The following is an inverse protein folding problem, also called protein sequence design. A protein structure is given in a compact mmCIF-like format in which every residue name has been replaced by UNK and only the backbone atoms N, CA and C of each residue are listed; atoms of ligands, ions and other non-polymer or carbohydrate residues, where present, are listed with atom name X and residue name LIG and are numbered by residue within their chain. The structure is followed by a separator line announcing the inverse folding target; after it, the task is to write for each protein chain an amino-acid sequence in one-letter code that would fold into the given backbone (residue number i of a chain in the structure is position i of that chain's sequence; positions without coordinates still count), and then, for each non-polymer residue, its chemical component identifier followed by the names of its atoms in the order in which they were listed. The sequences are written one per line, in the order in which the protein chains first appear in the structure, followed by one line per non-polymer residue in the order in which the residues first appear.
data_IF_641422145265
#
_entry.id   IF_641422145265
#
_cell.length_a   1.000
_cell.length_b   1.000
_cell.length_c   1.000
_cell.angle_alpha   90.00
_cell.angle_beta   90.00
_cell.angle_gamma   90.00
#
_symmetry.space_group_name_H-M   'P 1'
#
loop_
_entity.id
_entity.type
_entity.pdbx_description
1 polymer ?
#
# COMPACT_ATOMS: atom_id res chain seq x y z
N UNK A 1 18.30 -11.83 32.97
CA UNK A 1 16.92 -12.25 32.62
C UNK A 1 16.48 -11.86 34.03
N UNK A 2 15.46 -10.98 34.76
CA UNK A 2 15.29 -10.76 36.29
C UNK A 2 13.97 -10.43 36.62
N UNK A 3 12.80 -11.12 35.42
CA UNK A 3 11.27 -10.39 35.43
C UNK A 3 10.90 -11.82 35.25
N UNK A 4 10.87 -13.22 35.79
CA UNK A 4 10.21 -14.25 35.07
C UNK A 4 10.26 -14.91 34.09
N UNK A 5 10.89 -13.99 33.06
CA UNK A 5 11.48 -14.75 31.15
C UNK A 5 12.09 -15.99 31.35
N UNK A 6 12.53 -16.55 32.91
CA UNK A 6 13.44 -17.85 32.97
C UNK A 6 12.47 -19.01 32.77
N UNK A 7 11.46 -18.46 33.57
CA UNK A 7 10.03 -19.63 33.67
C UNK A 7 8.76 -19.84 32.55
N UNK A 8 9.43 -18.92 31.15
CA UNK A 8 8.33 -18.53 30.12
C UNK A 8 8.19 -20.07 29.70
N UNK A 9 6.75 -20.44 29.20
CA UNK A 9 6.73 -21.28 28.28
C UNK A 9 6.86 -21.40 27.19
N UNK A 10 6.09 -20.24 26.86
CA UNK A 10 5.70 -19.30 25.71
C UNK A 10 6.47 -18.35 25.53
N UNK A 11 7.23 -17.58 24.62
CA UNK A 11 7.80 -16.75 24.25
C UNK A 11 7.30 -16.10 22.78
N UNK A 12 7.16 -14.98 22.40
CA UNK A 12 7.00 -14.30 21.12
C UNK A 12 7.70 -12.91 21.00
N UNK A 13 8.59 -12.56 19.64
CA UNK A 13 9.18 -11.84 19.53
C UNK A 13 8.43 -10.99 18.28
N UNK A 14 8.02 -9.90 18.61
CA UNK A 14 7.08 -8.94 17.56
C UNK A 14 7.73 -7.53 17.71
N UNK A 15 7.23 -7.06 16.06
CA UNK A 15 7.59 -5.30 16.24
C UNK A 15 7.10 -4.73 14.80
N UNK A 16 6.69 -4.10 14.40
CA UNK A 16 6.15 -3.20 13.23
C UNK A 16 7.12 -2.16 12.43
N UNK A 17 6.96 -2.11 11.74
CA UNK A 17 7.82 -1.68 10.15
C UNK A 17 9.74 -2.12 10.71
N UNK A 18 10.38 -1.09 10.80
CA UNK A 18 11.56 -0.97 11.33
C UNK A 18 11.97 -2.23 12.25
N UNK A 19 10.81 -2.34 13.10
CA UNK A 19 10.97 -3.44 14.54
C UNK A 19 10.45 -4.44 13.84
N UNK A 20 10.15 -5.01 13.25
CA UNK A 20 9.72 -6.22 12.28
C UNK A 20 10.77 -6.75 11.68
N UNK A 21 11.89 -6.04 10.66
CA UNK A 21 12.66 -5.90 10.35
C UNK A 21 14.04 -6.30 11.61
N UNK A 22 13.83 -5.60 12.63
CA UNK A 22 14.98 -6.14 13.61
C UNK A 22 14.65 -7.54 14.54
N UNK A 23 12.78 -7.34 14.22
CA UNK A 23 12.12 -9.33 15.13
C UNK A 23 12.56 -10.16 14.33
N UNK A 24 13.02 -10.08 12.56
CA UNK A 24 13.67 -10.83 12.38
C UNK A 24 15.25 -10.94 12.30
N UNK A 25 15.58 -10.30 12.30
CA UNK A 25 17.52 -10.08 11.92
C UNK A 25 17.87 -11.04 13.53
N UNK A 26 17.08 -10.34 15.00
CA UNK A 26 17.01 -10.49 16.41
C UNK A 26 16.54 -12.09 16.69
N UNK A 27 15.61 -13.00 16.05
CA UNK A 27 14.87 -13.61 16.15
C UNK A 27 15.93 -15.19 16.78
N UNK A 28 16.90 -15.76 16.14
CA UNK A 28 17.74 -16.31 16.71
C UNK A 28 18.38 -15.95 18.06
N UNK A 29 18.91 -14.91 18.39
CA UNK A 29 19.57 -14.39 19.37
C UNK A 29 18.23 -14.15 20.65
N UNK A 30 17.22 -13.40 20.31
CA UNK A 30 16.04 -13.59 21.41
C UNK A 30 15.82 -15.27 21.73
N UNK A 31 16.09 -16.14 20.51
CA UNK A 31 15.88 -17.56 20.70
C UNK A 31 17.17 -18.09 22.04
N UNK A 32 17.65 -17.48 21.71
CA UNK A 32 19.15 -17.96 22.85
C UNK A 32 19.48 -17.28 24.55
N UNK A 33 17.99 -16.65 24.75
CA UNK A 33 18.05 -16.65 25.78
C UNK A 33 16.90 -17.29 26.65
N UNK A 34 15.94 -17.71 26.07
CA UNK A 34 15.53 -18.69 26.48
C UNK A 34 16.10 -20.44 26.75
N UNK A 35 15.48 -21.16 27.70
CA UNK A 35 15.67 -22.68 27.71
C UNK A 35 15.13 -23.57 26.64
N UNK A 36 15.89 -24.38 26.07
CA UNK A 36 15.58 -25.23 25.01
C UNK A 36 14.16 -25.91 24.86
N UNK A 37 13.39 -26.16 26.36
CA UNK A 37 11.88 -26.30 26.90
C UNK A 37 11.19 -25.11 26.28
N UNK A 38 11.55 -23.46 26.43
CA UNK A 38 10.81 -22.76 26.04
C UNK A 38 10.68 -22.86 24.40
N UNK A 39 8.93 -22.69 24.03
CA UNK A 39 8.55 -22.35 22.57
C UNK A 39 8.89 -20.46 22.08
N UNK A 40 9.72 -20.58 21.62
CA UNK A 40 10.23 -19.17 21.38
C UNK A 40 9.46 -19.15 19.93
N UNK A 41 8.82 -18.32 19.03
CA UNK A 41 8.31 -17.99 17.88
C UNK A 41 8.70 -16.10 17.49
N UNK A 42 8.66 -15.76 16.53
CA UNK A 42 9.03 -14.39 15.78
C UNK A 42 7.63 -14.23 14.93
N UNK A 43 7.19 -12.52 14.87
CA UNK A 43 6.13 -12.30 14.11
C UNK A 43 6.57 -11.19 13.73
N UNK A 44 7.28 -10.75 12.95
CA UNK A 44 7.77 -9.15 11.89
C UNK A 44 6.49 -9.05 11.18
N UNK A 45 5.78 -7.96 11.76
CA UNK A 45 4.85 -6.74 11.27
C UNK A 45 5.09 -5.58 10.44
N UNK A 46 5.51 -6.15 8.66
CA UNK A 46 5.23 -4.59 7.88
C UNK A 46 7.11 -4.52 7.87
N UNK A 47 7.99 -5.48 8.32
CA UNK A 47 9.43 -5.26 8.52
C UNK A 47 10.20 -6.27 6.93
N UNK A 48 9.42 -6.60 5.94
CA UNK A 48 9.65 -7.12 4.86
C UNK A 48 10.21 -6.26 3.82
N UNK A 49 11.63 -5.60 4.09
CA UNK A 49 12.12 -4.42 3.07
C UNK A 49 12.91 -4.96 2.31
N UNK A 50 12.84 -4.09 0.95
CA UNK A 50 13.95 -4.49 -0.14
C UNK A 50 14.88 -3.44 -0.10
N UNK A 51 16.17 -3.28 0.03
CA UNK A 51 17.23 -2.57 -0.44
C UNK A 51 18.02 -1.16 0.77
N UNK A 52 19.31 -1.39 1.32
CA UNK A 52 19.91 -0.11 2.55
C UNK A 52 19.99 -1.25 3.86
N UNK A 53 21.22 -1.66 4.51
CA UNK A 53 21.95 -1.37 5.84
C UNK A 53 22.28 -2.22 6.33
N UNK A 54 23.92 -2.13 6.31
CA UNK A 54 24.55 -3.59 6.64
C UNK A 54 25.34 -3.96 7.98
N UNK A 55 24.85 -3.35 9.39
CA UNK A 55 25.36 -3.41 10.78
C UNK A 55 25.18 -4.31 11.82
N UNK A 56 23.85 -4.93 11.64
CA UNK A 56 23.58 -6.06 12.59
C UNK A 56 22.66 -7.56 11.65
N UNK A 57 24.05 -8.05 10.64
CA UNK A 57 23.36 -9.16 10.22
C UNK A 57 23.57 -10.47 10.19
N UNK A 58 22.67 -11.43 10.07
CA UNK A 58 22.96 -12.82 10.75
C UNK A 58 24.16 -13.46 9.75
N UNK A 59 24.88 -14.12 11.03
CA UNK A 59 26.06 -14.46 10.29
C UNK A 59 26.62 -15.60 9.32
N UNK A 60 24.82 -16.59 9.70
CA UNK A 60 24.90 -17.46 8.17
C UNK A 60 24.53 -16.89 6.88
N UNK A 61 24.01 -15.86 6.90
CA UNK A 61 23.92 -15.00 5.67
C UNK A 61 24.71 -14.51 5.01
N UNK A 62 25.91 -13.58 6.13
CA UNK A 62 26.96 -12.55 5.83
C UNK A 62 28.30 -13.62 5.00
N UNK A 63 28.14 -14.90 5.62
CA UNK A 63 29.24 -15.75 5.25
C UNK A 63 29.01 -16.06 3.93
N UNK A 64 27.82 -15.81 3.17
CA UNK A 64 27.37 -16.59 2.26
C UNK A 64 27.59 -15.34 1.26
N UNK A 65 26.70 -14.77 1.38
CA UNK A 65 26.69 -13.19 0.73
C UNK A 65 27.29 -11.69 1.30
N UNK A 66 27.11 -11.04 0.23
CA UNK A 66 27.63 -9.44 0.93
C UNK A 66 26.69 -9.21 2.04
N UNK A 67 27.45 -8.30 3.21
CA UNK A 67 26.43 -7.95 4.12
C UNK A 67 25.18 -7.28 3.79
N UNK A 68 25.69 -6.33 2.78
CA UNK A 68 24.52 -5.02 2.82
C UNK A 68 23.12 -5.87 2.09
N UNK A 69 22.65 -7.35 1.54
CA UNK A 69 22.27 -7.91 1.20
C UNK A 69 21.28 -9.04 1.95
N UNK A 70 21.82 -9.18 3.27
CA UNK A 70 21.89 -9.40 4.55
C UNK A 70 20.51 -8.82 5.42
N UNK A 71 20.18 -7.45 4.85
CA UNK A 71 19.33 -6.77 5.21
C UNK A 71 18.06 -6.97 5.03
N UNK A 72 17.92 -7.65 3.82
CA UNK A 72 16.46 -7.87 3.40
C UNK A 72 15.83 -9.54 3.53
N UNK A 73 15.24 -9.47 4.13
CA UNK A 73 14.40 -10.63 4.66
C UNK A 73 14.01 -11.40 3.80
N UNK A 74 14.16 -11.74 2.31
CA UNK A 74 14.05 -12.49 0.99
C UNK A 74 15.68 -13.26 0.81
N UNK A 75 16.52 -12.85 1.77
CA UNK A 75 18.21 -13.48 1.40
C UNK A 75 18.12 -14.15 3.08
N UNK A 76 17.76 -13.40 3.92
CA UNK A 76 18.38 -13.63 5.50
C UNK A 76 17.44 -14.43 6.22
N UNK A 77 16.27 -14.58 5.63
CA UNK A 77 14.79 -15.87 6.36
C UNK A 77 15.54 -16.88 6.57
N UNK A 78 15.82 -17.66 5.14
CA UNK A 78 16.58 -19.10 5.30
C UNK A 78 17.36 -19.35 5.69
N UNK A 79 18.05 -18.48 6.36
CA UNK A 79 19.32 -18.78 7.77
C UNK A 79 18.86 -18.75 9.11
N UNK A 80 17.37 -17.79 9.60
CA UNK A 80 16.95 -17.97 11.09
C UNK A 80 16.51 -19.35 11.29
N UNK A 81 16.97 -20.08 12.55
CA UNK A 81 16.60 -21.27 12.99
C UNK A 81 15.02 -21.43 13.61
N UNK A 82 14.96 -19.79 13.93
CA UNK A 82 13.72 -19.77 14.81
C UNK A 82 12.56 -19.70 14.07
N UNK A 83 11.15 -20.37 14.54
CA UNK A 83 9.85 -20.28 13.25
C UNK A 83 9.56 -18.76 13.32
N UNK A 84 9.60 -18.39 12.56
CA UNK A 84 9.17 -17.11 11.86
C UNK A 84 7.69 -16.48 11.03
N UNK A 85 6.50 -16.33 11.64
CA UNK A 85 5.32 -16.13 10.80
C UNK A 85 5.62 -14.62 10.16
N UNK A 86 5.00 -14.44 8.69
CA UNK A 86 5.52 -13.26 7.90
C UNK A 86 4.26 -12.64 7.81
N UNK A 87 4.40 -11.59 8.79
CA UNK A 87 2.77 -10.86 8.10
C UNK A 87 3.45 -9.33 7.70
N UNK A 88 3.03 -9.18 6.47
CA UNK A 88 3.25 -7.79 5.78
C UNK A 88 2.41 -7.98 4.74
N UNK A 89 1.76 -6.40 3.87
CA UNK A 89 1.07 -6.11 3.22
C UNK A 89 1.79 -6.03 1.55
N UNK A 90 1.38 -7.01 0.87
CA UNK A 90 2.03 -7.21 -0.95
C UNK A 90 2.22 -5.70 -1.19
N UNK A 91 1.37 -4.32 -0.58
CA UNK A 91 1.62 -3.50 -1.28
C UNK A 91 1.43 -2.32 0.28
N UNK A 92 2.58 -2.56 0.75
CA UNK A 92 3.09 -2.24 1.70
C UNK A 92 3.31 -0.66 1.64
N UNK A 93 2.71 0.28 2.24
CA UNK A 93 2.64 1.69 2.30
C UNK A 93 4.23 2.86 2.52
N UNK A 94 5.01 2.04 2.95
CA UNK A 94 6.15 2.62 3.36
C UNK A 94 7.24 2.09 2.08
N UNK A 95 6.52 0.93 1.39
CA UNK A 95 7.40 0.56 0.50
C UNK A 95 6.84 0.64 -0.84
N UNK A 96 5.91 0.72 -1.38
CA UNK A 96 5.02 1.63 -2.60
C UNK A 96 4.00 3.11 -2.31
N UNK A 97 4.79 3.81 -2.80
CA UNK A 97 4.91 5.85 -2.84
C UNK A 97 3.98 5.52 -3.96
N UNK A 98 2.94 4.52 -4.27
CA UNK A 98 2.30 4.13 -5.42
C UNK A 98 0.72 5.39 -5.04
N UNK A 99 0.19 5.36 -3.72
CA UNK A 99 -1.00 6.21 -3.57
C UNK A 99 -0.77 7.57 -4.00
N UNK A 100 0.74 8.59 -3.72
CA UNK A 100 1.13 9.33 -3.76
C UNK A 100 1.60 10.11 -5.26
N UNK A 101 1.97 8.62 -5.67
CA UNK A 101 1.84 8.52 -7.48
C UNK A 101 0.45 8.83 -8.45
N UNK A 102 0.02 8.33 -7.75
CA UNK A 102 -1.89 8.25 -8.48
C UNK A 102 -1.97 9.47 -8.03
N UNK A 103 -2.14 10.26 -7.07
CA UNK A 103 -2.39 11.66 -6.57
C UNK A 103 -1.64 13.04 -7.52
N UNK A 104 -0.27 12.41 -7.99
CA UNK A 104 0.20 13.57 -8.76
C UNK A 104 -0.30 13.04 -10.29
N UNK A 105 -0.36 12.31 -10.31
CA UNK A 105 -1.08 11.75 -11.92
C UNK A 105 -1.92 12.35 -11.81
N UNK A 106 -3.01 12.27 -11.00
CA UNK A 106 -4.54 12.91 -11.29
C UNK A 106 -4.67 14.42 -11.12
N UNK A 107 -3.38 15.14 -10.38
CA UNK A 107 -3.26 16.33 -10.41
C UNK A 107 -2.71 16.99 -11.57
N UNK A 108 -2.01 16.61 -12.24
CA UNK A 108 -1.64 16.49 -13.68
C UNK A 108 -2.18 16.58 -14.56
N UNK A 109 -3.64 15.22 -15.12
CA UNK A 109 -4.30 15.22 -15.70
C UNK A 109 -5.73 16.62 -15.28
N UNK A 110 -5.93 16.81 -14.43
CA UNK A 110 -6.37 18.04 -14.13
C UNK A 110 -6.40 19.38 -14.40
N UNK A 111 -4.48 19.27 -14.69
CA UNK A 111 -4.00 20.54 -15.04
C UNK A 111 -3.75 20.77 -16.47
N UNK A 112 -4.10 19.55 -17.04
CA UNK A 112 -4.26 19.44 -18.43
C UNK A 112 -5.65 19.93 -18.58
N UNK A 113 -6.75 20.13 -18.36
CA UNK A 113 -8.26 20.67 -18.79
C UNK A 113 -8.54 21.81 -18.46
N UNK A 114 -7.02 22.52 -18.62
CA UNK A 114 -7.43 24.63 -18.32
C UNK A 114 -8.06 24.54 -19.91
N UNK A 115 -7.67 24.13 -21.08
CA UNK A 115 -8.56 24.46 -22.79
C UNK A 115 -9.95 24.07 -22.42
N UNK A 116 -11.04 23.20 -21.52
CA UNK A 116 -12.08 22.62 -21.43
C UNK A 116 -12.55 23.56 -20.65
N UNK A 117 -11.77 23.61 -19.10
CA UNK A 117 -12.82 24.89 -18.08
C UNK A 117 -12.68 26.16 -18.32
N UNK A 118 -11.81 26.57 -19.68
CA UNK A 118 -11.33 28.52 -20.02
C UNK A 118 -13.22 28.39 -20.98
N UNK A 119 -13.54 27.45 -21.37
CA UNK A 119 -14.70 27.61 -22.07
C UNK A 119 -16.08 27.26 -21.86
N UNK A 120 -16.98 28.19 -22.45
CA UNK A 120 -18.59 27.81 -21.88
C UNK A 120 -19.16 27.03 -22.88
N UNK A 121 -18.61 26.61 -24.46
CA UNK A 121 -19.08 25.33 -24.97
C UNK A 121 -18.93 23.91 -24.70
N UNK A 122 -17.46 23.42 -23.90
CA UNK A 122 -16.88 22.96 -23.45
C UNK A 122 -17.52 22.30 -22.12
N UNK A 123 -18.10 20.82 -22.27
CA UNK A 123 -18.35 20.11 -21.00
C UNK A 123 -16.92 19.47 -20.74
N UNK A 124 -17.25 18.96 -19.32
CA UNK A 124 -16.79 18.06 -18.55
C UNK A 124 -17.47 17.28 -17.44
N UNK A 125 -16.85 15.74 -17.38
CA UNK A 125 -17.48 14.98 -16.50
C UNK A 125 -16.30 13.95 -16.00
N UNK A 126 -15.54 14.08 -14.50
CA UNK A 126 -14.48 13.70 -14.20
C UNK A 126 -14.56 12.89 -12.80
N UNK A 127 -14.79 11.94 -13.11
CA UNK A 127 -14.82 11.11 -11.36
C UNK A 127 -13.58 9.90 -11.55
N UNK A 128 -13.15 9.80 -9.87
CA UNK A 128 -12.01 8.89 -9.89
C UNK A 128 -12.33 7.35 -10.48
N UNK A 129 -13.76 7.02 -11.03
CA UNK A 129 -13.76 5.49 -11.26
C UNK A 129 -12.56 4.94 -11.76
N UNK A 130 -11.84 3.89 -11.33
CA UNK A 130 -11.06 3.18 -11.84
C UNK A 130 -11.66 2.01 -13.35
N UNK A 131 -11.50 2.78 -14.34
CA UNK A 131 -12.12 2.22 -15.53
C UNK A 131 -11.71 2.45 -16.72
N UNK A 132 -12.42 1.62 -17.85
CA UNK A 132 -11.65 2.28 -19.64
C UNK A 132 -13.29 2.38 -19.73
N UNK A 133 -13.02 3.17 -20.77
CA UNK A 133 -14.32 3.38 -21.33
C UNK A 133 -15.80 3.80 -20.40
N UNK A 134 -16.03 4.63 -20.19
CA UNK A 134 -17.69 4.78 -19.56
C UNK A 134 -18.75 4.84 -19.94
N UNK A 135 -18.83 5.17 -21.29
CA UNK A 135 -19.73 5.03 -22.38
C UNK A 135 -20.50 3.36 -22.73
N UNK A 136 -19.95 2.90 -22.45
CA UNK A 136 -20.26 1.59 -24.08
C UNK A 136 -21.00 0.63 -22.89
N UNK A 137 -20.91 0.83 -21.58
CA UNK A 137 -22.18 0.14 -20.76
C UNK A 137 -23.25 0.49 -20.28
N UNK A 138 -24.20 0.55 -20.05
CA UNK A 138 -26.04 0.77 -19.39
C UNK A 138 -24.72 1.59 -17.85
N UNK A 139 -24.52 0.41 -17.33
CA UNK A 139 -24.49 0.31 -15.77
C UNK A 139 -23.21 1.63 -15.59
N UNK A 140 -21.85 1.92 -16.40
CA UNK A 140 -21.58 2.76 -16.42
C UNK A 140 -21.90 3.93 -16.88
N UNK A 141 -22.70 4.16 -17.49
CA UNK A 141 -23.20 5.32 -18.65
C UNK A 141 -24.43 5.97 -17.63
N UNK A 142 -25.63 5.07 -17.28
CA UNK A 142 -26.39 5.68 -16.73
C UNK A 142 -26.28 5.50 -14.98
N UNK A 143 -24.91 5.04 -14.41
CA UNK A 143 -24.25 5.04 -13.48
C UNK A 143 -24.55 3.79 -12.55
N UNK A 144 -24.19 3.79 -11.63
CA UNK A 144 -23.74 3.04 -9.85
C UNK A 144 -23.75 4.36 -9.24
N UNK A 145 -24.24 4.41 -7.52
CA UNK A 145 -24.33 5.78 -7.02
C UNK A 145 -23.15 6.02 -7.24
N UNK A 146 -21.79 5.33 -6.68
CA UNK A 146 -20.52 5.56 -6.55
C UNK A 146 -19.83 6.46 -7.21
N UNK A 147 -20.66 6.41 -8.88
CA UNK A 147 -19.89 6.72 -10.17
C UNK A 147 -20.17 8.17 -10.59
N UNK A 148 -21.83 8.75 -9.47
CA UNK A 148 -22.10 10.21 -9.44
C UNK A 148 -21.77 11.10 -9.36
N UNK A 149 -21.81 12.35 -9.47
CA UNK A 149 -21.06 13.62 -9.57
C UNK A 149 -22.54 14.71 -9.18
N UNK A 150 -22.40 15.02 -8.09
CA UNK A 150 -23.81 15.65 -7.56
C UNK A 150 -24.77 15.32 -7.96
N UNK A 151 -25.06 13.82 -7.36
CA UNK A 151 -25.80 12.91 -7.82
C UNK A 151 -26.39 12.57 -9.32
N UNK A 152 -25.94 13.48 -10.31
CA UNK A 152 -25.81 13.47 -11.58
C UNK A 152 -25.15 12.30 -12.44
N UNK A 153 -25.81 11.49 -13.46
CA UNK A 153 -24.99 10.54 -13.83
C UNK A 153 -24.18 11.36 -15.06
N UNK A 154 -23.22 10.47 -15.87
CA UNK A 154 -22.80 10.42 -16.95
C UNK A 154 -23.48 11.10 -18.28
N UNK A 155 -24.45 10.44 -18.40
CA UNK A 155 -25.50 10.44 -19.34
C UNK A 155 -26.44 11.69 -18.93
N UNK A 156 -27.24 11.95 -17.86
CA UNK A 156 -27.53 13.33 -17.38
C UNK A 156 -26.72 14.60 -17.45
N UNK A 157 -25.43 14.77 -17.64
CA UNK A 157 -24.26 15.62 -17.55
C UNK A 157 -23.69 15.84 -18.74
N UNK A 158 -23.79 14.36 -19.47
CA UNK A 158 -23.73 14.86 -21.47
C UNK A 158 -24.81 15.50 -21.78
N UNK A 159 -26.37 14.65 -21.24
CA UNK A 159 -27.52 15.26 -21.97
C UNK A 159 -27.77 16.50 -22.07
N UNK A 160 -27.42 17.44 -20.82
CA UNK A 160 -27.45 18.81 -20.47
C UNK A 160 -26.60 19.49 -20.70
N UNK A 161 -25.61 19.63 -21.51
CA UNK A 161 -24.36 20.25 -21.85
C UNK A 161 -24.80 19.69 -23.46
N UNK A 162 -25.38 18.44 -23.69
CA UNK A 162 -25.61 18.75 -25.55
C UNK A 162 -27.31 19.36 -25.88
N UNK A 163 -27.46 19.18 -25.41
CA UNK A 163 -28.91 20.50 -25.15
C UNK A 163 -28.47 22.26 -25.18
N UNK A 164 -27.39 22.27 -24.78
CA UNK A 164 -27.40 23.89 -24.12
C UNK A 164 -28.18 24.21 -22.95
N UNK A 165 -28.28 23.40 -22.30
CA UNK A 165 -29.17 23.63 -21.01
C UNK A 165 -28.57 24.13 -19.70
N UNK A 166 -27.11 23.73 -19.90
CA UNK A 166 -26.63 24.52 -18.97
C UNK A 166 -24.94 24.10 -19.15
N UNK A 167 -23.93 24.76 -18.35
CA UNK A 167 -22.48 24.68 -18.50
C UNK A 167 -21.89 23.23 -17.44
N UNK A 168 -22.08 22.29 -17.75
CA UNK A 168 -21.03 20.70 -17.30
C UNK A 168 -20.40 20.96 -17.11
N UNK A 169 -19.32 21.23 -15.85
CA UNK A 169 -17.72 20.97 -15.65
C UNK A 169 -17.86 20.49 -14.10
N UNK A 170 -17.98 18.82 -14.23
CA UNK A 170 -18.34 18.26 -13.21
C UNK A 170 -16.53 17.77 -13.04
N UNK A 171 -15.89 17.50 -11.49
CA UNK A 171 -14.95 16.78 -11.43
C UNK A 171 -15.37 16.38 -9.59
N UNK A 172 -14.72 14.81 -9.67
CA UNK A 172 -14.92 14.27 -8.09
C UNK A 172 -14.29 14.98 -7.19
N UNK A 173 -14.76 15.43 -6.07
CA UNK A 173 -14.00 16.15 -5.14
C UNK A 173 -13.73 15.75 -3.62
N UNK A 174 -14.81 14.43 -3.67
CA UNK A 174 -14.82 13.58 -2.53
C UNK A 174 -13.80 12.26 -2.66
N UNK A 175 -13.12 12.00 -3.74
CA UNK A 175 -12.46 11.19 -3.86
C UNK A 175 -11.41 11.43 -4.68
N UNK A 176 -9.79 11.32 -3.71
CA UNK A 176 -8.48 11.86 -4.31
C UNK A 176 -8.03 10.62 -5.28
N UNK A 177 -7.83 9.38 -4.65
CA UNK A 177 -7.40 8.44 -5.31
C UNK A 177 -8.40 6.80 -5.95
N UNK A 178 -7.86 6.45 -7.21
CA UNK A 178 -9.08 5.63 -8.05
C UNK A 178 -9.86 4.98 -7.35
N UNK A 179 -11.46 4.51 -7.54
CA UNK A 179 -12.20 3.48 -6.53
C UNK A 179 -12.76 2.81 -7.92
N UNK A 180 -13.61 1.20 -7.03
CA UNK A 180 -14.71 0.77 -7.83
C UNK A 180 -15.74 1.61 -8.04
N UNK A 181 -16.31 1.89 -9.29
CA UNK A 181 -17.72 2.12 -9.37
C UNK A 181 -18.45 0.55 -10.44
#
# INVERSE_FOLDING_TARGET
MGLGMNNAENAILSGCSAGGLAAILNCDRFRGYFPSSTRVKCVPDGGYFAHGSANQLPSGCTSSMKPGLCFYPQYAIQYIKTPVFVMNSAYDTWQVNQLKRLEEFRSEFLGTLWPVTNSTSRGMFINTCFTHCQSETQSAWYGNPTSKLDDKTIAEGVGEWYYDNSEVKKVDTEHVLPHYC
#
